data_IF_083368043008
#
_entry.id   IF_083368043008
#
_cell.length_a   1.000
_cell.length_b   1.000
_cell.length_c   1.000
_cell.angle_alpha   90.00
_cell.angle_beta   90.00
_cell.angle_gamma   90.00
#
_symmetry.space_group_name_H-M   'P 1'
#
loop_
_entity.id
_entity.type
_entity.pdbx_description
1 polymer ?
#
# COMPACT_ATOMS: atom_id res chain seq x y z
N UNK A 1 -10.74 -1.19 31.51
CA UNK A 1 -11.01 -1.35 29.99
C UNK A 1 -10.65 -2.36 29.72
N UNK A 2 -11.42 -3.25 29.49
CA UNK A 2 -10.93 -4.71 28.72
C UNK A 2 -10.65 -4.43 26.94
N UNK A 3 -9.41 -4.33 26.62
CA UNK A 3 -10.05 -4.00 25.24
C UNK A 3 -10.15 -5.06 24.52
N UNK A 4 -9.81 -6.73 24.98
CA UNK A 4 -9.15 -7.71 24.30
C UNK A 4 -11.17 -8.68 24.86
N UNK A 5 -11.70 -8.28 25.61
CA UNK A 5 -13.18 -8.67 26.61
C UNK A 5 -13.96 -8.30 25.22
N UNK A 6 -14.16 -7.19 24.20
CA UNK A 6 -15.11 -7.05 23.26
C UNK A 6 -14.54 -8.06 22.10
N UNK A 7 -13.43 -8.39 21.77
CA UNK A 7 -13.11 -8.97 20.64
C UNK A 7 -13.62 -10.82 20.63
N UNK A 8 -13.37 -11.08 22.42
CA UNK A 8 -14.01 -12.26 22.48
C UNK A 8 -15.56 -12.48 22.47
N UNK A 9 -16.27 -11.21 23.04
CA UNK A 9 -17.77 -11.92 23.07
C UNK A 9 -18.56 -11.26 21.95
N UNK A 10 -17.73 -11.06 20.81
CA UNK A 10 -18.41 -10.76 19.43
C UNK A 10 -17.52 -11.51 18.13
N UNK A 11 -17.56 -12.53 18.35
CA UNK A 11 -16.39 -13.63 17.88
C UNK A 11 -16.67 -13.46 16.10
N UNK A 12 -18.17 -12.77 15.74
CA UNK A 12 -18.70 -12.32 14.40
C UNK A 12 -18.26 -10.97 13.82
N UNK A 13 -17.93 -10.09 14.59
CA UNK A 13 -17.02 -8.82 14.59
C UNK A 13 -15.83 -8.65 14.32
N UNK A 14 -15.35 -9.73 15.24
CA UNK A 14 -13.59 -9.57 15.10
C UNK A 14 -13.62 -10.33 13.60
N UNK A 15 -14.25 -11.51 13.23
CA UNK A 15 -14.27 -12.02 11.88
C UNK A 15 -13.94 -11.33 10.53
N UNK A 16 -15.07 -10.68 10.78
CA UNK A 16 -15.54 -10.01 9.39
C UNK A 16 -14.27 -8.74 9.66
N UNK A 17 -13.97 -8.07 10.76
CA UNK A 17 -13.04 -6.96 10.69
C UNK A 17 -11.71 -7.42 10.20
N UNK A 18 -11.52 -8.27 10.60
CA UNK A 18 -9.95 -9.39 9.81
C UNK A 18 -10.38 -9.69 8.22
N UNK A 19 -11.38 -10.08 7.93
CA UNK A 19 -11.61 -10.26 6.44
C UNK A 19 -11.76 -8.94 6.01
N UNK A 20 -12.11 -7.54 6.29
CA UNK A 20 -12.65 -6.55 6.26
C UNK A 20 -10.69 -5.94 5.41
N UNK A 21 -9.82 -6.32 6.61
CA UNK A 21 -8.24 -5.73 6.69
C UNK A 21 -7.68 -6.80 5.75
N UNK A 22 -7.93 -7.87 5.85
CA UNK A 22 -7.31 -8.76 4.17
C UNK A 22 -7.76 -8.44 2.75
N UNK A 23 -8.53 -8.25 2.86
CA UNK A 23 -9.53 -7.85 1.08
C UNK A 23 -8.45 -6.27 1.08
N UNK A 24 -8.90 -5.69 2.04
CA UNK A 24 -8.59 -4.44 1.62
C UNK A 24 -6.73 -4.33 1.36
N UNK A 25 -6.09 -4.98 2.18
CA UNK A 25 -4.70 -5.48 2.12
C UNK A 25 -4.40 -5.82 0.55
N UNK A 26 -5.37 -7.14 0.28
CA UNK A 26 -4.90 -7.47 -0.69
C UNK A 26 -5.37 -6.43 -2.29
N UNK A 27 -6.56 -5.97 -2.26
CA UNK A 27 -6.94 -4.80 -2.94
C UNK A 27 -5.25 -4.03 -2.94
N UNK A 28 -4.60 -3.09 -2.13
CA UNK A 28 -3.48 -2.25 -1.83
C UNK A 28 -3.02 -2.60 -2.79
N UNK A 29 -2.25 -4.13 -2.14
CA UNK A 29 -0.81 -4.97 -2.74
C UNK A 29 -1.03 -5.04 -4.28
N UNK A 30 -2.76 -5.31 -5.11
CA UNK A 30 -2.65 -5.45 -6.38
C UNK A 30 -2.64 -3.96 -7.21
N UNK A 31 -2.71 -3.11 -6.49
CA UNK A 31 -2.36 -1.53 -7.25
C UNK A 31 -1.10 -0.67 -6.66
N UNK A 32 -0.27 -1.79 -5.63
CA UNK A 32 0.89 -1.83 -5.75
C UNK A 32 2.02 -1.17 -6.36
N UNK A 33 2.03 0.36 -7.25
CA UNK A 33 2.98 0.55 -8.79
C UNK A 33 4.37 -0.25 -8.87
N UNK A 34 4.54 -0.96 -8.89
CA UNK A 34 6.08 -1.67 -9.16
C UNK A 34 6.66 -0.68 -10.31
N UNK A 35 7.47 0.16 -9.75
CA UNK A 35 8.46 0.55 -10.87
C UNK A 35 9.63 -0.17 -11.68
N UNK A 36 9.54 -0.52 -12.44
CA UNK A 36 10.84 -1.89 -13.05
C UNK A 36 11.88 -0.64 -13.34
N UNK A 37 11.90 0.03 -13.61
CA UNK A 37 12.80 1.17 -13.36
C UNK A 37 12.72 2.59 -12.89
N UNK A 38 13.23 2.58 -12.09
CA UNK A 38 13.10 3.98 -10.80
C UNK A 38 13.36 5.24 -12.22
N UNK A 39 12.78 6.07 -12.23
CA UNK A 39 13.30 7.09 -13.17
C UNK A 39 14.62 8.03 -12.21
N UNK A 40 15.61 7.67 -12.51
CA UNK A 40 17.09 8.06 -12.67
C UNK A 40 16.65 9.41 -13.44
N UNK A 41 16.10 10.50 -13.06
CA UNK A 41 16.14 11.91 -14.16
C UNK A 41 17.88 12.03 -13.98
N UNK A 42 18.88 11.29 -14.50
CA UNK A 42 19.99 11.97 -15.09
C UNK A 42 20.07 12.59 -15.81
N UNK A 43 20.46 14.20 -14.76
CA UNK A 43 20.57 15.45 -14.88
C UNK A 43 21.94 15.45 -15.72
N UNK A 44 21.44 15.52 -17.64
CA UNK A 44 22.32 15.39 -18.23
C UNK A 44 22.05 16.83 -19.16
N UNK A 45 23.24 17.74 -19.26
CA UNK A 45 23.71 18.96 -18.95
C UNK A 45 23.57 18.76 -20.87
N UNK A 46 22.35 19.30 -21.73
CA UNK A 46 22.48 19.07 -23.38
C UNK A 46 23.02 21.04 -23.73
N UNK A 47 24.15 20.75 -24.09
CA UNK A 47 24.86 21.73 -24.60
C UNK A 47 24.41 21.90 -26.02
N UNK A 48 23.73 22.60 -26.68
CA UNK A 48 23.58 23.06 -27.69
C UNK A 48 24.25 24.07 -28.76
N UNK A 49 25.17 24.15 -29.55
CA UNK A 49 25.56 24.95 -30.07
C UNK A 49 25.40 24.93 -31.57
N UNK A 50 24.18 26.81 -31.19
CA UNK A 50 24.18 26.90 -32.52
C UNK A 50 24.96 27.88 -32.97
N UNK A 51 25.36 27.67 -34.66
CA UNK A 51 26.48 28.27 -35.15
C UNK A 51 26.04 30.07 -35.87
#
# INVERSE_FOLDING_TARGET
MNLSALFIRRPVATSLLMLALLLSGALAYRFLPVASLPQVDYPTIQVSTLY
#
